data_IF_095601668990
#
_entry.id   IF_095601668990
#
_cell.length_a   1.000
_cell.length_b   1.000
_cell.length_c   1.000
_cell.angle_alpha   90.00
_cell.angle_beta   90.00
_cell.angle_gamma   90.00
#
_symmetry.space_group_name_H-M   'P 1'
#
loop_
_entity.id
_entity.type
_entity.pdbx_description
1 polymer ?
#
# COMPACT_ATOMS: atom_id res chain seq x y z
N UNK A 1 -1.23 -25.56 -19.44
CA UNK A 1 -0.70 -26.26 -18.52
C UNK A 1 -0.81 -27.45 -19.01
N UNK A 2 0.21 -28.65 -19.09
CA UNK A 2 0.35 -30.01 -20.12
C UNK A 2 -0.03 -30.71 -18.27
N UNK A 3 -0.86 -31.69 -18.43
CA UNK A 3 -1.28 -32.57 -17.84
C UNK A 3 -0.31 -34.33 -18.13
N UNK A 4 0.11 -34.47 -16.82
CA UNK A 4 0.63 -35.73 -17.06
C UNK A 4 -0.22 -37.03 -16.20
N UNK A 5 -0.73 -37.66 -16.72
CA UNK A 5 -1.99 -38.76 -15.29
C UNK A 5 -1.24 -39.92 -15.24
N UNK A 6 0.05 -39.59 -14.42
CA UNK A 6 0.91 -40.98 -13.79
C UNK A 6 1.81 -40.19 -12.92
N UNK A 7 2.38 -41.64 -12.15
CA UNK A 7 2.97 -41.49 -11.23
C UNK A 7 4.40 -40.51 -11.31
N UNK A 8 5.17 -39.66 -10.38
CA UNK A 8 6.12 -38.50 -10.36
C UNK A 8 7.44 -39.33 -11.10
N UNK A 9 8.26 -39.14 -11.58
CA UNK A 9 9.29 -39.51 -11.97
C UNK A 9 10.53 -38.51 -11.95
N UNK A 10 11.95 -38.91 -11.76
CA UNK A 10 13.03 -38.15 -11.67
C UNK A 10 13.43 -36.68 -12.47
N UNK A 11 12.53 -37.47 -14.06
CA UNK A 11 13.00 -36.40 -14.92
C UNK A 11 11.60 -35.10 -15.28
N UNK A 12 10.83 -35.28 -14.58
CA UNK A 12 9.92 -34.42 -13.99
C UNK A 12 10.12 -33.09 -13.88
N UNK A 13 11.08 -32.68 -12.56
CA UNK A 13 11.90 -31.59 -12.25
C UNK A 13 12.86 -31.17 -13.31
N UNK A 14 13.36 -31.72 -14.68
CA UNK A 14 14.40 -31.56 -15.24
C UNK A 14 13.69 -30.06 -16.09
N UNK A 15 14.50 -29.16 -16.30
CA UNK A 15 14.41 -27.67 -16.95
C UNK A 15 13.21 -26.98 -16.39
N UNK A 16 12.56 -26.57 -14.90
CA UNK A 16 11.64 -26.63 -14.46
C UNK A 16 12.64 -24.89 -14.04
N UNK A 17 11.57 -24.09 -14.00
CA UNK A 17 11.97 -22.80 -13.33
C UNK A 17 11.47 -23.19 -11.58
N UNK A 18 10.47 -23.72 -11.47
CA UNK A 18 10.52 -23.51 -9.59
C UNK A 18 9.56 -24.86 -9.66
N UNK A 19 9.60 -25.73 -8.73
CA UNK A 19 8.46 -27.29 -8.41
C UNK A 19 7.50 -27.11 -6.84
N UNK A 20 6.34 -27.49 -7.06
CA UNK A 20 5.83 -26.83 -6.41
C UNK A 20 5.23 -28.43 -6.08
N UNK A 21 5.29 -29.88 -4.74
CA UNK A 21 4.66 -30.53 -4.49
C UNK A 21 3.59 -31.24 -3.61
N UNK A 22 2.64 -31.22 -4.06
CA UNK A 22 1.19 -31.67 -3.43
C UNK A 22 0.55 -32.58 -3.16
N UNK A 23 1.53 -33.70 -3.14
CA UNK A 23 1.26 -35.17 -2.88
C UNK A 23 0.62 -35.52 -1.71
N UNK A 24 0.09 -36.44 -1.42
CA UNK A 24 -0.51 -37.35 -0.05
C UNK A 24 0.84 -38.03 0.22
N UNK A 25 1.52 -38.21 -0.34
CA UNK A 25 2.78 -39.32 -0.13
C UNK A 25 4.25 -38.36 0.28
N UNK A 26 4.32 -38.87 1.08
CA UNK A 26 5.46 -37.71 1.75
C UNK A 26 7.01 -38.00 1.28
N UNK A 27 7.12 -39.73 0.95
CA UNK A 27 8.07 -40.40 0.30
C UNK A 27 8.42 -39.44 -1.20
N UNK A 28 7.20 -39.08 -1.12
CA UNK A 28 7.47 -38.66 -3.30
C UNK A 28 7.69 -37.60 -2.73
N UNK A 29 7.19 -36.65 -2.26
CA UNK A 29 7.02 -34.97 -1.79
C UNK A 29 8.86 -35.20 -1.67
N UNK A 30 9.06 -35.91 -0.35
CA UNK A 30 10.68 -35.95 -0.54
C UNK A 30 11.58 -36.17 -1.21
N UNK A 31 11.36 -36.95 -2.07
CA UNK A 31 11.91 -37.77 -3.43
C UNK A 31 11.66 -35.84 -4.68
N UNK A 32 10.79 -35.74 -4.47
CA UNK A 32 11.07 -34.59 -5.58
C UNK A 32 11.81 -32.98 -4.71
N UNK A 33 11.89 -32.74 -3.54
CA UNK A 33 12.45 -31.91 -2.62
C UNK A 33 13.92 -32.01 -2.82
N UNK A 34 14.34 -33.02 -2.97
CA UNK A 34 15.74 -33.45 -2.91
C UNK A 34 16.16 -33.40 -4.42
N UNK A 35 15.62 -33.80 -5.35
CA UNK A 35 15.23 -33.86 -6.50
C UNK A 35 16.11 -32.39 -6.96
N UNK A 36 15.19 -31.59 -6.92
CA UNK A 36 14.73 -30.07 -7.46
C UNK A 36 16.22 -29.15 -6.36
N UNK A 37 16.42 -29.04 -5.00
CA UNK A 37 17.37 -28.66 -4.37
C UNK A 37 18.87 -29.22 -4.93
N UNK A 38 18.92 -30.02 -5.82
CA UNK A 38 19.83 -31.46 -5.79
C UNK A 38 20.26 -30.45 -6.93
N UNK A 39 19.58 -30.03 -8.31
CA UNK A 39 19.34 -28.93 -9.14
C UNK A 39 19.19 -27.76 -9.27
N UNK A 40 19.69 -26.82 -8.01
CA UNK A 40 19.17 -25.38 -7.37
C UNK A 40 17.65 -24.99 -8.47
N UNK A 41 16.54 -25.70 -8.07
CA UNK A 41 15.36 -25.69 -8.54
C UNK A 41 14.87 -25.26 -7.54
N UNK A 42 14.14 -23.89 -7.35
CA UNK A 42 13.13 -23.10 -6.29
C UNK A 42 12.00 -24.59 -5.76
N UNK A 43 11.97 -25.14 -4.70
CA UNK A 43 10.78 -26.41 -4.18
C UNK A 43 9.90 -25.22 -3.18
N UNK A 44 8.97 -25.40 -3.48
CA UNK A 44 7.60 -25.78 -2.09
C UNK A 44 7.15 -27.06 -2.08
N UNK A 45 6.86 -27.48 -0.61
CA UNK A 45 6.11 -29.15 -0.39
C UNK A 45 4.99 -28.20 0.57
N UNK A 46 4.02 -28.77 0.13
CA UNK A 46 2.67 -28.24 0.70
C UNK A 46 2.73 -29.28 2.32
N UNK A 47 2.40 -28.18 3.51
CA UNK A 47 2.28 -28.27 4.30
C UNK A 47 4.06 -29.44 5.21
N UNK A 48 5.08 -28.70 4.14
CA UNK A 48 6.10 -29.80 5.11
C UNK A 48 7.22 -28.48 4.98
N UNK A 49 7.36 -27.16 5.99
CA UNK A 49 8.19 -26.60 5.70
C UNK A 49 9.57 -26.62 5.35
N UNK A 50 9.92 -27.52 5.89
CA UNK A 50 11.33 -28.33 6.22
C UNK A 50 11.62 -28.71 4.87
N UNK A 51 11.40 -29.38 4.01
CA UNK A 51 11.10 -29.72 2.35
C UNK A 51 11.39 -28.64 1.45
N UNK A 52 10.70 -27.49 2.16
CA UNK A 52 10.94 -26.21 1.57
C UNK A 52 12.48 -25.60 0.59
N UNK A 53 12.51 -25.08 -0.19
CA UNK A 53 13.26 -23.76 -0.36
C UNK A 53 12.67 -22.51 -0.01
N UNK A 54 11.94 -22.05 -0.59
CA UNK A 54 10.96 -21.05 -0.62
C UNK A 54 9.53 -21.46 0.29
N UNK A 55 8.40 -20.26 0.26
CA UNK A 55 7.48 -20.42 1.13
C UNK A 55 6.44 -19.38 -0.06
N UNK A 56 5.01 -19.89 -0.41
CA UNK A 56 4.26 -18.89 -1.41
C UNK A 56 3.75 -18.17 -0.34
N UNK A 57 3.65 -17.14 -0.17
CA UNK A 57 3.22 -15.87 0.90
C UNK A 57 1.83 -15.50 0.17
N UNK A 58 0.35 -15.65 1.38
CA UNK A 58 -0.44 -14.63 1.26
C UNK A 58 -0.56 -13.53 0.62
N UNK A 59 -1.22 -13.23 -1.02
CA UNK A 59 -1.03 -12.29 -1.81
C UNK A 59 -2.49 -11.56 -1.70
N UNK A 60 -2.07 -10.20 -1.74
CA UNK A 60 -3.76 -9.27 -2.03
C UNK A 60 -2.48 -8.54 -3.09
N UNK A 61 -3.77 -9.07 -4.44
CA UNK A 61 -3.23 -8.51 -5.31
C UNK A 61 -4.21 -8.03 -6.23
N UNK A 62 -4.58 -6.43 -6.23
CA UNK A 62 -5.55 -5.38 -6.96
C UNK A 62 -4.39 -5.02 -8.09
N UNK A 63 -4.06 -6.02 -8.84
CA UNK A 63 -3.41 -6.04 -10.05
C UNK A 63 -2.78 -4.59 -11.14
N UNK A 64 -2.11 -3.75 -11.37
CA UNK A 64 -0.41 -4.35 -11.14
C UNK A 64 -0.08 -4.19 -9.76
N UNK A 65 -0.42 -4.11 -8.83
CA UNK A 65 0.27 -4.00 -7.57
C UNK A 65 -0.23 -5.15 -6.91
N UNK A 66 0.86 -5.87 -5.69
CA UNK A 66 0.72 -6.69 -5.33
C UNK A 66 1.08 -6.34 -3.71
N UNK A 67 1.14 -7.19 -3.01
CA UNK A 67 1.22 -7.21 -1.59
C UNK A 67 1.19 -8.85 -1.23
N UNK A 68 2.79 -8.95 -0.63
CA UNK A 68 2.93 -10.39 0.01
C UNK A 68 2.71 -10.55 1.61
N UNK A 69 2.44 -11.57 2.07
CA UNK A 69 2.48 -11.64 3.11
C UNK A 69 2.97 -12.85 3.82
N UNK A 70 4.24 -13.13 4.65
CA UNK A 70 4.97 -14.09 5.04
C UNK A 70 5.04 -14.34 6.51
N UNK A 71 4.53 -15.80 7.04
CA UNK A 71 5.14 -15.83 8.27
C UNK A 71 6.71 -16.55 8.20
N UNK A 72 7.14 -16.88 7.34
CA UNK A 72 8.32 -17.46 7.54
C UNK A 72 7.29 -19.19 7.24
N UNK A 73 6.42 -19.74 7.22
CA UNK A 73 6.01 -21.09 7.50
C UNK A 73 5.61 -21.22 9.20
N UNK A 74 6.32 -20.07 10.22
CA UNK A 74 5.63 -20.60 11.12
C UNK A 74 4.39 -20.70 11.77
N UNK A 75 3.28 -19.56 11.20
CA UNK A 75 1.59 -19.30 10.84
C UNK A 75 1.30 -18.63 9.83
N UNK A 76 0.60 -20.23 9.22
CA UNK A 76 -0.19 -20.14 8.11
C UNK A 76 -1.22 -19.19 8.18
N UNK A 77 -2.00 -18.84 10.08
CA UNK A 77 -3.26 -18.56 9.90
C UNK A 77 -3.24 -17.17 10.43
N UNK A 78 -1.92 -16.98 11.22
CA UNK A 78 -1.38 -15.38 11.03
C UNK A 78 -1.11 -14.85 9.49
N UNK A 79 -0.33 -15.18 8.66
CA UNK A 79 0.04 -14.65 7.30
C UNK A 79 -1.69 -14.58 6.71
N UNK A 80 -2.59 -14.82 6.84
CA UNK A 80 -4.13 -14.82 6.77
C UNK A 80 -4.48 -13.73 7.12
N UNK A 81 -4.61 -13.82 8.17
CA UNK A 81 -5.05 -12.67 9.07
C UNK A 81 -4.29 -11.42 8.95
N UNK A 82 -3.22 -11.34 9.03
CA UNK A 82 -2.63 -9.62 8.76
C UNK A 82 -2.84 -9.61 6.81
N UNK A 83 -3.16 -10.53 6.06
CA UNK A 83 -3.47 -10.22 4.45
C UNK A 83 -5.18 -9.60 4.59
N UNK A 84 -5.62 -10.24 5.56
CA UNK A 84 -6.78 -9.72 5.41
C UNK A 84 -7.37 -8.44 5.98
N UNK A 85 -6.25 -8.04 6.99
CA UNK A 85 -6.49 -6.81 7.49
C UNK A 85 -5.65 -5.89 6.36
N UNK A 86 -4.74 -6.38 5.62
CA UNK A 86 -4.22 -5.14 4.87
C UNK A 86 -4.95 -4.90 3.55
N UNK A 87 -5.45 -5.86 3.44
CA UNK A 87 -6.72 -6.05 1.36
C UNK A 87 -7.56 -4.78 2.22
N UNK A 88 -7.85 -4.35 3.36
CA UNK A 88 -8.50 -3.31 3.92
C UNK A 88 -7.86 -2.00 3.75
N UNK A 89 -6.34 -1.85 4.09
CA UNK A 89 -6.02 -1.12 3.88
C UNK A 89 -5.47 -0.52 2.20
N UNK A 90 -5.34 -2.11 1.58
CA UNK A 90 -4.97 -1.65 0.24
C UNK A 90 -6.17 -2.43 -1.01
N UNK A 91 -7.24 -1.20 -1.30
CA UNK A 91 -8.44 -1.80 -2.05
C UNK A 91 -7.81 -1.51 -3.61
N UNK A 92 -9.07 -2.48 -4.33
CA UNK A 92 -8.22 -2.60 -5.73
C UNK A 92 -8.12 -1.11 -6.24
N UNK A 93 -8.61 0.33 -5.53
CA UNK A 93 -8.66 1.96 -6.17
C UNK A 93 -6.80 1.67 -6.48
N UNK A 94 -6.06 1.29 -5.69
CA UNK A 94 -4.62 1.19 -5.65
C UNK A 94 -4.01 0.33 -7.12
N UNK A 95 -4.49 -0.74 -7.92
CA UNK A 95 -4.40 -0.70 -8.95
C UNK A 95 -4.97 0.01 -10.29
N UNK A 96 -6.03 0.86 -10.09
CA UNK A 96 -6.37 1.58 -10.89
C UNK A 96 -5.80 2.79 -11.10
N UNK A 97 -5.19 3.04 -9.93
CA UNK A 97 -4.13 4.62 -9.58
C UNK A 97 -2.82 3.94 -9.93
N UNK A 98 -2.16 2.47 -10.14
CA UNK A 98 -0.98 2.41 -11.28
C UNK A 98 -1.31 2.11 -12.90
N UNK A 99 -2.36 1.38 -13.06
CA UNK A 99 -2.75 1.58 -14.46
C UNK A 99 -2.59 3.33 -14.76
N UNK A 100 -3.27 4.45 -13.84
CA UNK A 100 -3.41 5.48 -14.41
C UNK A 100 -1.98 5.91 -14.77
N UNK A 101 -1.06 5.92 -13.68
CA UNK A 101 0.51 6.02 -13.27
C UNK A 101 1.34 5.56 -14.68
N UNK A 102 0.87 4.62 -14.98
CA UNK A 102 1.60 3.57 -16.18
C UNK A 102 1.26 4.09 -17.43
N UNK A 103 -0.21 4.53 -17.63
CA UNK A 103 -0.87 5.47 -18.99
C UNK A 103 0.11 6.84 -18.76
N UNK A 104 0.53 7.36 -18.15
CA UNK A 104 1.44 8.82 -18.16
C UNK A 104 2.82 8.88 -17.79
N UNK A 105 3.01 7.69 -17.79
CA UNK A 105 4.87 7.67 -17.61
C UNK A 105 5.76 7.95 -18.56
N UNK A 106 5.32 7.88 -19.94
CA UNK A 106 6.46 8.37 -20.78
C UNK A 106 6.11 9.84 -21.24
N UNK A 107 4.46 10.13 -20.82
CA UNK A 107 4.44 11.96 -20.82
C UNK A 107 5.10 12.14 -19.88
N UNK A 108 5.30 11.92 -19.01
CA UNK A 108 6.48 12.49 -17.46
C UNK A 108 7.80 12.03 -17.70
N UNK A 109 8.15 11.60 -18.59
CA UNK A 109 9.58 11.24 -18.63
C UNK A 109 9.89 11.99 -19.45
N UNK A 110 9.12 12.84 -20.17
CA UNK A 110 9.42 13.50 -21.81
C UNK A 110 9.08 14.47 -21.09
N UNK A 111 8.68 15.65 -19.99
CA UNK A 111 8.15 16.86 -19.34
C UNK A 111 9.31 17.11 -18.64
N UNK A 112 9.45 16.11 -18.12
CA UNK A 112 10.64 16.27 -16.79
C UNK A 112 12.16 15.49 -16.91
N UNK A 113 13.10 16.41 -17.09
CA UNK A 113 14.57 16.33 -17.57
C UNK A 113 14.90 15.60 -16.44
N UNK A 114 14.96 15.69 -15.41
CA UNK A 114 15.95 14.59 -14.26
C UNK A 114 14.51 13.57 -13.58
N UNK A 115 15.32 12.96 -13.18
CA UNK A 115 14.46 11.70 -11.91
C UNK A 115 13.96 12.41 -10.61
N UNK A 116 14.59 13.29 -10.03
CA UNK A 116 13.99 13.79 -9.14
C UNK A 116 12.62 14.49 -9.12
N UNK A 117 13.03 15.61 -9.85
CA UNK A 117 11.36 16.27 -10.56
C UNK A 117 10.80 15.07 -11.09
N UNK A 118 10.45 13.85 -11.54
CA UNK A 118 9.33 12.93 -11.95
C UNK A 118 9.43 12.60 -10.66
N UNK A 119 10.03 12.21 -9.71
CA UNK A 119 9.54 11.44 -8.37
C UNK A 119 8.60 12.35 -7.83
N UNK A 120 9.56 13.70 -7.31
CA UNK A 120 8.39 14.60 -6.91
C UNK A 120 6.68 15.35 -7.31
N UNK A 121 6.80 14.98 -8.93
CA UNK A 121 5.76 14.71 -9.70
C UNK A 121 4.77 13.46 -9.27
N UNK A 122 5.26 12.96 -9.27
CA UNK A 122 4.76 11.37 -8.91
C UNK A 122 3.97 11.47 -7.22
N UNK A 123 4.85 12.03 -6.50
CA UNK A 123 4.79 11.55 -4.95
C UNK A 123 3.55 12.89 -4.83
N UNK A 124 3.51 14.11 -5.16
CA UNK A 124 2.38 14.94 -5.30
C UNK A 124 0.86 14.73 -5.93
N UNK A 125 1.05 13.52 -7.07
CA UNK A 125 -0.19 13.51 -7.72
C UNK A 125 -0.80 11.89 -6.91
N UNK A 126 0.22 10.95 -6.53
CA UNK A 126 -0.44 9.64 -5.43
C UNK A 126 -0.59 9.86 -4.24
N UNK A 127 -0.37 11.40 -3.94
CA UNK A 127 -0.46 11.62 -2.17
C UNK A 127 -1.62 12.54 -1.81
N UNK A 128 -1.72 13.23 -3.41
CA UNK A 128 -2.39 14.65 -3.84
C UNK A 128 -4.53 13.43 -4.11
N UNK A 129 -4.95 14.63 -4.80
CA UNK A 129 -6.13 15.35 -5.36
C UNK A 129 -6.68 14.06 -6.02
N UNK A 130 -5.52 13.48 -7.03
CA UNK A 130 -5.63 11.99 -8.12
C UNK A 130 -5.68 11.10 -7.06
N UNK A 131 -4.90 10.56 -6.19
CA UNK A 131 -5.44 9.52 -5.38
C UNK A 131 -6.78 9.38 -4.68
N UNK A 132 -7.12 10.37 -3.91
CA UNK A 132 -8.08 10.52 -3.23
C UNK A 132 -9.79 10.66 -4.46
N UNK A 133 -9.46 11.14 -6.21
CA UNK A 133 -10.40 10.75 -6.66
C UNK A 133 -10.78 9.41 -7.07
N UNK A 134 -9.92 8.63 -7.43
CA UNK A 134 -9.59 7.51 -8.00
C UNK A 134 -10.25 6.26 -6.82
N UNK A 135 -9.85 6.65 -5.74
CA UNK A 135 -10.56 6.19 -4.13
C UNK A 135 -11.90 6.01 -3.93
N UNK A 136 -12.40 7.39 -4.55
CA UNK A 136 -13.92 8.00 -4.80
C UNK A 136 -14.36 7.19 -6.34
N UNK A 137 -13.68 6.79 -6.78
CA UNK A 137 -14.25 5.99 -8.49
C UNK A 137 -14.41 7.58 -8.97
N UNK A 138 -14.17 8.07 -9.33
CA UNK A 138 -13.60 9.11 -10.30
C UNK A 138 -12.85 9.16 -11.09
N UNK A 139 -12.85 8.41 -11.74
CA UNK A 139 -11.51 8.26 -12.68
C UNK A 139 -11.13 9.03 -14.10
N UNK A 140 -12.39 9.74 -14.94
CA UNK A 140 -12.38 10.26 -15.48
C UNK A 140 -11.59 11.90 -14.81
N UNK A 141 -11.79 12.05 -13.90
CA UNK A 141 -12.03 13.46 -13.33
C UNK A 141 -10.54 13.12 -12.59
N UNK A 142 -9.73 11.68 -12.20
CA UNK A 142 -8.19 11.95 -11.89
C UNK A 142 -7.76 11.99 -13.26
N UNK A 143 -8.18 11.48 -13.75
CA UNK A 143 -7.08 11.48 -15.05
C UNK A 143 -7.38 13.20 -15.93
N UNK A 144 -8.49 14.04 -15.82
CA UNK A 144 -8.03 15.07 -15.98
C UNK A 144 -7.12 16.14 -15.62
N UNK A 145 -7.68 15.90 -14.40
CA UNK A 145 -6.25 16.63 -13.16
C UNK A 145 -4.97 16.53 -12.92
N UNK A 146 -4.46 14.73 -13.53
CA UNK A 146 -3.03 14.80 -13.68
C UNK A 146 -2.93 15.43 -15.05
N UNK A 147 -3.81 15.34 -15.95
CA UNK A 147 -3.33 15.78 -17.36
C UNK A 147 -3.33 17.02 -17.27
N UNK A 148 -3.97 18.19 -16.46
CA UNK A 148 -4.00 19.40 -16.21
C UNK A 148 -2.53 19.52 -15.77
N UNK A 149 -2.44 18.57 -14.46
CA UNK A 149 -1.10 18.73 -13.75
C UNK A 149 0.22 18.99 -14.61
N UNK A 150 0.23 17.83 -15.74
CA UNK A 150 1.29 17.75 -16.12
C UNK A 150 1.47 18.88 -17.66
N UNK A 151 0.36 19.80 -17.77
CA UNK A 151 0.33 20.73 -18.80
C UNK A 151 0.61 21.62 -17.74
N UNK A 152 0.30 22.32 -16.71
CA UNK A 152 0.68 23.21 -16.17
C UNK A 152 1.84 23.20 -15.27
N UNK A 153 2.43 22.44 -15.43
CA UNK A 153 3.56 22.46 -14.22
C UNK A 153 4.86 23.19 -15.22
N UNK A 154 5.24 24.29 -14.58
CA UNK A 154 6.06 25.26 -15.29
C UNK A 154 7.47 24.66 -13.90
N UNK A 155 8.60 25.11 -14.18
CA UNK A 155 9.86 24.10 -14.02
C UNK A 155 9.51 24.31 -12.27
N UNK A 156 9.25 25.39 -11.47
CA UNK A 156 9.09 25.00 -10.07
C UNK A 156 7.77 24.76 -9.59
N UNK A 157 7.95 23.46 -8.81
CA UNK A 157 6.53 23.18 -8.66
C UNK A 157 6.51 23.91 -7.25
N UNK A 158 5.52 24.73 -7.21
CA UNK A 158 5.05 25.55 -6.03
C UNK A 158 4.30 24.75 -5.18
N UNK A 159 4.39 24.22 -4.50
CA UNK A 159 3.94 23.39 -3.26
C UNK A 159 2.59 24.29 -3.19
N UNK A 160 1.79 24.07 -3.26
CA UNK A 160 0.63 24.38 -2.87
C UNK A 160 -0.38 23.56 -1.03
N UNK A 161 -0.73 24.49 -0.54
CA UNK A 161 -1.33 23.70 0.64
C UNK A 161 -2.35 23.24 0.43
N UNK A 162 -2.52 22.46 1.27
CA UNK A 162 -4.14 21.92 0.69
C UNK A 162 -4.13 21.42 2.68
N UNK A 163 -5.90 22.16 2.81
CA UNK A 163 -6.20 21.98 3.98
C UNK A 163 -7.88 21.22 3.93
N UNK A 164 -7.33 19.87 4.88
CA UNK A 164 -8.37 18.90 5.03
C UNK A 164 -8.99 18.55 6.44
N UNK A 165 -10.42 19.41 5.99
CA UNK A 165 -11.54 19.28 7.74
C UNK A 165 -11.75 17.68 7.70
N UNK A 166 -11.13 17.04 8.41
CA UNK A 166 -11.51 15.52 9.50
C UNK A 166 -12.41 15.40 10.41
N UNK A 167 -13.20 14.68 10.08
CA UNK A 167 -14.21 14.09 11.60
C UNK A 167 -13.27 13.12 12.76
N UNK A 168 -12.90 13.43 13.26
CA UNK A 168 -12.41 12.05 14.58
C UNK A 168 -13.09 11.62 15.15
N UNK A 169 -14.37 10.96 14.71
CA UNK A 169 -15.32 10.34 15.42
C UNK A 169 -15.23 10.26 16.91
N UNK A 170 -16.18 9.43 17.49
CA UNK A 170 -16.37 9.61 19.24
C UNK A 170 -14.80 9.02 19.83
N UNK A 171 -13.98 9.33 19.48
CA UNK A 171 -12.39 8.92 20.55
C UNK A 171 -12.06 7.49 19.98
N UNK A 172 -12.76 6.68 19.49
CA UNK A 172 -12.54 5.30 19.25
C UNK A 172 -11.96 5.21 17.83
N UNK A 173 -10.30 4.71 18.04
CA UNK A 173 -9.55 4.62 16.92
C UNK A 173 -10.10 3.36 15.47
N UNK A 174 -10.68 2.56 15.53
CA UNK A 174 -11.43 1.54 15.20
C UNK A 174 -12.63 2.22 14.39
N UNK A 175 -13.03 3.41 14.91
CA UNK A 175 -14.78 4.19 14.24
C UNK A 175 -13.93 5.18 13.18
N UNK A 176 -12.38 5.56 12.62
CA UNK A 176 -12.21 6.02 12.34
C UNK A 176 -12.25 5.69 10.46
N UNK A 177 -12.54 6.40 9.81
CA UNK A 177 -12.91 6.45 8.07
C UNK A 177 -10.97 6.09 7.53
N UNK A 178 -11.33 5.41 6.73
CA UNK A 178 -10.31 4.90 6.09
C UNK A 178 -9.50 6.36 5.23
N UNK A 179 -10.24 6.98 4.69
CA UNK A 179 -9.45 8.34 4.25
C UNK A 179 -9.49 9.54 5.57
N UNK A 180 -9.76 9.40 6.66
CA UNK A 180 -9.20 10.12 7.88
C UNK A 180 -8.21 9.83 8.12
N UNK A 181 -7.67 8.55 8.30
CA UNK A 181 -6.34 7.89 8.46
C UNK A 181 -5.09 7.78 7.32
N UNK A 182 -5.93 7.34 5.93
CA UNK A 182 -4.77 8.63 5.27
C UNK A 182 -4.21 9.53 5.52
N UNK A 183 -5.36 10.70 5.37
CA UNK A 183 -5.41 12.10 5.38
C UNK A 183 -4.41 12.48 6.98
N UNK A 184 -4.70 11.96 7.73
CA UNK A 184 -3.77 12.04 9.21
C UNK A 184 -2.22 11.65 8.91
N UNK A 185 -2.04 10.21 7.95
CA UNK A 185 -0.70 9.84 7.93
C UNK A 185 0.10 10.78 6.67
N UNK A 186 -0.41 11.68 6.25
CA UNK A 186 -0.02 12.24 5.25
C UNK A 186 0.34 13.71 5.50
N UNK A 187 -0.57 14.32 6.60
CA UNK A 187 -0.35 15.51 7.17
C UNK A 187 0.90 16.26 7.45
N UNK A 188 1.45 17.42 6.99
CA UNK A 188 2.35 18.09 7.77
C UNK A 188 2.22 18.57 9.09
N UNK A 189 0.77 19.24 8.94
CA UNK A 189 0.21 19.54 10.42
C UNK A 189 -0.68 19.29 10.72
N UNK A 190 -1.37 18.74 11.60
CA UNK A 190 -2.48 18.03 12.67
C UNK A 190 -2.94 19.51 13.54
N UNK A 191 -3.86 19.87 13.27
CA UNK A 191 -4.62 21.79 13.87
C UNK A 191 -5.63 20.74 14.59
N UNK A 192 -5.86 20.22 15.84
CA UNK A 192 -6.47 19.91 16.72
C UNK A 192 -7.30 21.20 18.26
N UNK A 193 -8.46 20.67 18.42
CA UNK A 193 -8.96 20.88 19.93
C UNK A 193 -9.31 19.47 20.98
N UNK A 194 -9.52 19.92 22.28
CA UNK A 194 -9.47 19.32 23.36
C UNK A 194 -10.70 17.52 23.10
N UNK A 195 -12.04 18.06 21.84
CA UNK A 195 -12.35 17.18 21.54
C UNK A 195 -11.78 15.84 20.90
N UNK A 196 -10.96 15.80 20.37
CA UNK A 196 -10.34 14.71 19.67
C UNK A 196 -9.24 14.02 20.77
N UNK A 197 -9.97 12.45 20.96
CA UNK A 197 -9.13 11.47 22.00
C UNK A 197 -7.31 11.41 21.37
N UNK A 198 -6.67 11.17 22.09
CA UNK A 198 -5.29 11.19 22.09
C UNK A 198 -4.87 9.99 20.77
N UNK A 199 -5.22 8.74 21.16
CA UNK A 199 -5.48 7.62 20.25
C UNK A 199 -5.80 8.13 19.07
N UNK A 200 -6.50 9.07 18.45
CA UNK A 200 -6.52 9.26 17.06
C UNK A 200 -5.27 10.26 16.84
N UNK A 201 -4.61 11.05 17.35
CA UNK A 201 -3.66 11.66 17.34
C UNK A 201 -2.12 11.12 16.90
N UNK A 202 -2.28 9.88 17.67
CA UNK A 202 -0.98 8.91 17.81
C UNK A 202 -1.49 8.36 16.43
N UNK A 203 -2.14 8.88 15.50
CA UNK A 203 -2.58 7.47 14.28
C UNK A 203 -1.66 8.71 13.44
N UNK A 204 -1.71 10.23 13.36
CA UNK A 204 -0.76 10.78 12.57
C UNK A 204 0.55 10.70 12.31
N UNK A 205 1.22 11.00 10.96
CA UNK A 205 2.65 10.85 11.01
C UNK A 205 3.48 11.47 12.15
N UNK A 206 4.13 10.66 12.37
CA UNK A 206 5.32 10.82 13.80
C UNK A 206 5.85 12.18 13.78
N UNK A 207 6.02 12.65 12.80
CA UNK A 207 6.84 14.27 12.26
C UNK A 207 6.12 15.16 11.93
N UNK A 208 4.73 14.99 12.15
CA UNK A 208 3.70 15.65 11.92
C UNK A 208 3.52 16.95 12.83
N UNK A 209 3.53 18.31 12.94
CA UNK A 209 3.26 19.28 13.49
C UNK A 209 2.06 19.09 14.21
N UNK A 210 1.55 18.86 15.66
CA UNK A 210 0.69 18.89 16.20
C UNK A 210 0.07 20.39 16.70
N UNK A 211 -0.54 20.87 16.12
CA UNK A 211 -1.28 22.56 16.87
C UNK A 211 -2.36 22.37 17.96
N UNK A 212 -2.19 22.35 18.94
CA UNK A 212 -3.84 22.53 19.89
C UNK A 212 -4.08 23.87 19.89
N UNK A 213 -5.41 24.02 19.41
CA UNK A 213 -6.06 25.37 19.45
C UNK A 213 -7.47 25.26 20.32
N UNK A 214 -7.50 24.19 21.39
CA UNK A 214 -8.62 24.33 22.15
C UNK A 214 -8.52 25.20 22.97
N UNK A 215 -9.62 25.65 23.92
CA UNK A 215 -10.16 26.43 24.87
C UNK A 215 -10.06 25.80 25.97
N UNK A 216 -8.62 26.41 27.05
CA UNK A 216 -9.01 25.91 28.45
C UNK A 216 -9.39 26.83 29.03
N UNK A 217 -9.97 26.02 30.15
CA UNK A 217 -10.63 27.59 31.22
C UNK A 217 -9.54 28.28 31.87
N UNK A 218 -7.97 28.58 32.07
CA UNK A 218 -7.15 29.38 32.24
C UNK A 218 -6.18 29.50 31.31
N UNK A 219 -6.06 29.25 30.34
CA UNK A 219 -5.12 29.39 29.47
C UNK A 219 -5.46 30.30 27.70
N UNK A 220 -4.86 31.04 27.63
CA UNK A 220 -5.12 32.06 26.47
C UNK A 220 -5.44 31.43 25.12
N UNK A 221 -6.82 30.64 24.64
CA UNK A 221 -7.02 29.87 23.81
C UNK A 221 -7.12 30.86 22.62
N UNK A 222 -6.11 30.27 21.63
CA UNK A 222 -6.45 31.31 20.20
C UNK A 222 -7.79 31.61 19.85
N UNK A 223 -7.64 33.24 18.96
CA UNK A 223 -9.05 33.53 18.72
C UNK A 223 -9.45 33.05 17.68
N UNK A 224 -10.74 33.23 16.77
CA UNK A 224 -11.18 32.09 15.80
C UNK A 224 -10.05 32.79 14.88
N UNK A 225 -10.19 34.36 14.97
CA UNK A 225 -8.65 35.10 13.84
C UNK A 225 -7.63 34.20 13.81
N UNK A 226 -7.18 34.13 15.07
CA UNK A 226 -5.69 33.47 15.14
C UNK A 226 -5.82 31.94 14.03
N UNK A 227 -6.69 31.48 14.72
CA UNK A 227 -6.93 29.90 14.04
C UNK A 227 -7.07 30.38 12.55
N UNK A 228 -7.94 30.89 11.82
CA UNK A 228 -8.57 31.18 10.49
C UNK A 228 -6.89 31.97 9.94
N UNK A 229 -6.23 32.37 10.71
CA UNK A 229 -4.40 33.15 10.10
C UNK A 229 -3.16 31.71 9.83
N UNK A 230 -4.02 30.67 11.21
CA UNK A 230 -2.95 29.97 11.21
C UNK A 230 -3.71 28.66 9.21
N UNK A 231 -4.44 28.69 9.28
CA UNK A 231 -4.87 27.80 8.35
C UNK A 231 -4.94 28.42 6.84
#
# INVERSE_FOLDING_TARGET
>A
IRHSARAFEAADVEGKALVIAATSREAVNRSVSELAKARNIPVNVVDQPELCSFIVPSIIDPSPVQVAVSSGATSPVLARLLRARLESYVPAAYGQLAKLVESFRDRVKMRFGSIEQRRQFWENMLQGEVAELLFAGRDETARAVLEKALQDSDDEPHPVGEVYLVGAGPGDPDLLTFRALRLLQMADVVVYDRLVAPPILDLARRDAEQIYVGKERDNHALSQENINQLL
#
